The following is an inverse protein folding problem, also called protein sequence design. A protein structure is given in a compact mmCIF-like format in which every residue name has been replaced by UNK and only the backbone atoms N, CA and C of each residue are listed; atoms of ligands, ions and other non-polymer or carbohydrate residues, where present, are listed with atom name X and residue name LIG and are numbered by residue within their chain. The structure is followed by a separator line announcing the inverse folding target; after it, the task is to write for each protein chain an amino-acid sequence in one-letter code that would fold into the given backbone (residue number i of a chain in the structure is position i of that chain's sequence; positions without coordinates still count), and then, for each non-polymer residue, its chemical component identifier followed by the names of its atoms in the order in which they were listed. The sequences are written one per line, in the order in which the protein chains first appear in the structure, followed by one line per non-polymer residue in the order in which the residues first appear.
data_IF_862792377047
#
_entry.id   IF_862792377047
#
_cell.length_a   1.000
_cell.length_b   1.000
_cell.length_c   1.000
_cell.angle_alpha   90.00
_cell.angle_beta   90.00
_cell.angle_gamma   90.00
#
_symmetry.space_group_name_H-M   'P 1'
#
loop_
_entity.id
_entity.type
_entity.pdbx_description
1 polymer ?
#
# COMPACT_ATOMS: atom_id res chain seq x y z
N UNK A 1 57.65 -3.53 23.25
CA UNK A 1 56.31 -3.65 23.90
C UNK A 1 55.61 -2.93 23.24
N UNK A 2 53.88 -3.16 23.27
CA UNK A 2 52.73 -3.18 22.49
C UNK A 2 53.03 -1.95 22.45
N UNK A 3 52.30 -1.06 21.04
CA UNK A 3 51.16 -0.16 20.71
C UNK A 3 49.64 -0.41 21.70
N UNK A 4 49.18 0.81 22.48
CA UNK A 4 47.46 0.16 22.18
C UNK A 4 47.09 1.06 20.83
N UNK A 5 46.55 0.36 20.04
CA UNK A 5 45.27 0.43 19.08
C UNK A 5 44.22 1.07 19.35
N UNK A 6 43.87 2.27 19.61
CA UNK A 6 42.21 2.90 19.63
C UNK A 6 41.94 2.88 18.40
N UNK A 7 41.49 1.62 18.63
CA UNK A 7 40.10 1.31 17.49
C UNK A 7 39.04 2.17 17.85
N UNK A 8 38.31 3.14 16.86
CA UNK A 8 37.02 3.85 17.02
C UNK A 8 36.47 3.68 15.80
N UNK A 9 35.34 2.66 16.51
CA UNK A 9 34.14 2.36 16.06
C UNK A 9 33.88 3.11 14.22
N UNK A 10 33.94 1.97 13.45
CA UNK A 10 33.15 2.32 12.15
C UNK A 10 31.71 2.74 12.68
N UNK A 11 31.03 3.71 12.26
CA UNK A 11 29.68 3.90 12.23
C UNK A 11 29.05 3.31 11.01
N UNK A 12 28.66 1.98 11.64
CA UNK A 12 27.57 0.95 10.70
C UNK A 12 26.55 1.60 10.53
N UNK A 13 26.25 2.60 9.78
CA UNK A 13 25.10 3.06 9.14
C UNK A 13 24.35 1.60 8.88
N UNK A 14 23.55 0.62 9.71
CA UNK A 14 22.23 -0.12 9.54
C UNK A 14 21.68 1.24 8.81
N UNK A 15 20.93 0.77 7.78
CA UNK A 15 20.03 0.71 6.81
C UNK A 15 19.11 -0.22 7.30
N UNK A 16 18.62 -0.01 8.19
CA UNK A 16 17.18 -0.56 8.76
C UNK A 16 16.46 -0.17 7.89
N UNK A 17 15.63 -1.30 7.26
CA UNK A 17 14.15 -1.22 5.75
C UNK A 17 13.20 -0.01 6.34
N UNK A 18 13.85 1.21 6.66
CA UNK A 18 12.50 2.39 6.71
C UNK A 18 10.83 2.12 6.15
N UNK A 19 11.14 1.36 4.68
CA UNK A 19 9.90 0.54 4.08
C UNK A 19 8.81 0.01 5.31
N UNK A 20 9.25 -1.32 5.69
CA UNK A 20 8.44 -2.29 6.49
C UNK A 20 8.69 -1.46 7.66
N UNK A 21 8.59 -0.45 8.46
CA UNK A 21 8.38 0.25 9.65
C UNK A 21 6.79 1.25 9.72
N UNK A 22 7.25 1.62 8.19
CA UNK A 22 6.27 2.70 7.61
C UNK A 22 5.07 1.60 7.27
N UNK A 23 5.19 0.61 7.04
CA UNK A 23 4.03 -0.35 6.47
C UNK A 23 2.97 -0.57 7.70
N UNK A 24 3.31 -1.05 8.43
CA UNK A 24 2.77 -1.22 9.98
C UNK A 24 2.30 -0.28 10.63
N UNK A 25 2.99 1.00 10.99
CA UNK A 25 2.45 2.05 11.36
C UNK A 25 0.95 3.09 10.57
N UNK A 26 1.34 2.82 9.25
CA UNK A 26 0.02 3.15 8.59
C UNK A 26 -1.24 2.70 8.65
N UNK A 27 -1.42 1.33 8.91
CA UNK A 27 -2.38 0.46 8.88
C UNK A 27 -3.08 0.61 10.41
N UNK A 28 -2.38 0.32 11.67
CA UNK A 28 -3.05 0.80 13.06
C UNK A 28 -3.54 2.04 13.36
N UNK A 29 -3.12 2.86 12.39
CA UNK A 29 -4.27 4.21 12.07
C UNK A 29 -5.55 4.04 11.27
N UNK A 30 -6.00 3.01 11.06
CA UNK A 30 -6.73 3.24 9.78
C UNK A 30 -7.92 3.22 10.60
N UNK A 31 -9.01 4.06 10.89
CA UNK A 31 -10.41 3.79 10.87
C UNK A 31 -11.08 3.67 10.56
N UNK A 32 -11.65 3.56 9.55
CA UNK A 32 -12.44 3.27 8.41
C UNK A 32 -11.58 2.85 7.18
N UNK A 33 -11.83 1.43 6.72
CA UNK A 33 -11.16 0.85 5.13
C UNK A 33 -12.36 0.55 4.35
N UNK A 34 -12.26 1.44 3.25
CA UNK A 34 -13.48 1.60 2.64
C UNK A 34 -13.26 -0.24 1.11
N UNK A 35 -13.94 -0.61 1.04
CA UNK A 35 -13.97 -1.85 0.13
C UNK A 35 -14.01 -1.15 -1.66
N UNK A 36 -13.39 -1.62 -2.14
CA UNK A 36 -13.60 -1.02 -3.46
C UNK A 36 -14.46 -2.52 -4.74
N UNK A 37 -15.34 -1.54 -5.63
CA UNK A 37 -16.51 -1.80 -6.04
C UNK A 37 -16.14 -2.39 -7.11
N UNK A 38 -16.82 -3.55 -7.15
CA UNK A 38 -16.07 -4.49 -8.71
C UNK A 38 -16.55 -3.98 -9.84
N UNK A 39 -15.85 -3.47 -10.80
CA UNK A 39 -15.81 -2.77 -11.92
C UNK A 39 -16.77 -3.43 -12.91
N UNK A 40 -18.07 -2.04 -13.09
CA UNK A 40 -19.34 -2.69 -14.05
C UNK A 40 -18.77 -3.41 -15.38
N UNK A 41 -17.83 -2.58 -15.51
CA UNK A 41 -17.00 -3.39 -17.10
C UNK A 41 -16.70 -4.77 -17.13
N UNK A 42 -16.71 -5.11 -16.25
CA UNK A 42 -16.80 -7.00 -16.23
C UNK A 42 -18.29 -7.70 -16.31
N UNK A 43 -19.49 -7.31 -16.04
CA UNK A 43 -20.75 -7.81 -15.84
C UNK A 43 -21.20 -7.56 -17.12
N UNK A 44 -20.09 -7.40 -17.85
CA UNK A 44 -20.94 -7.03 -19.55
C UNK A 44 -20.00 -7.95 -20.53
N UNK A 45 -18.40 -8.14 -20.11
CA UNK A 45 -17.31 -8.57 -20.93
C UNK A 45 -16.72 -9.32 -19.93
N UNK A 46 -16.28 -10.82 -20.18
CA UNK A 46 -15.24 -11.69 -19.98
C UNK A 46 -15.32 -12.60 -18.56
N UNK A 47 -15.29 -14.15 -18.17
CA UNK A 47 -15.33 -14.88 -17.62
C UNK A 47 -14.51 -14.30 -16.39
N UNK A 48 -14.83 -15.04 -15.33
CA UNK A 48 -14.10 -15.22 -14.03
C UNK A 48 -12.64 -15.46 -14.33
N UNK A 49 -12.55 -16.19 -15.22
CA UNK A 49 -10.57 -17.07 -15.43
C UNK A 49 -10.20 -15.39 -16.23
N UNK A 50 -11.12 -14.79 -17.22
CA UNK A 50 -10.09 -13.58 -18.14
C UNK A 50 -10.13 -12.25 -17.34
N UNK A 51 -10.24 -12.40 -15.65
CA UNK A 51 -9.83 -11.40 -14.34
C UNK A 51 -9.31 -12.06 -13.44
N UNK A 52 -9.21 -13.28 -13.13
CA UNK A 52 -8.70 -13.56 -12.04
C UNK A 52 -7.40 -13.12 -11.49
N UNK A 53 -6.19 -12.63 -12.27
CA UNK A 53 -5.36 -11.66 -12.01
C UNK A 53 -5.55 -10.18 -11.78
N UNK A 54 -6.39 -10.12 -11.78
CA UNK A 54 -7.10 -8.66 -11.32
C UNK A 54 -7.43 -8.47 -10.24
N UNK A 55 -7.65 -9.60 -9.70
CA UNK A 55 -8.51 -10.00 -8.05
C UNK A 55 -7.66 -9.36 -7.15
N UNK A 56 -6.27 -9.60 -7.14
CA UNK A 56 -5.05 -8.81 -6.68
C UNK A 56 -4.80 -7.57 -6.70
N UNK A 57 -5.18 -6.21 -5.77
CA UNK A 57 -4.59 -5.48 -6.27
C UNK A 57 -3.64 -4.80 -5.23
N UNK A 58 -2.77 -4.27 -5.05
CA UNK A 58 -1.97 -3.61 -3.89
C UNK A 58 -1.71 -2.22 -4.64
N UNK A 59 -1.56 -1.57 -3.40
CA UNK A 59 -1.41 -0.03 -4.00
C UNK A 59 -0.31 0.82 -2.79
N UNK A 60 0.30 1.25 -2.94
CA UNK A 60 1.43 2.12 -2.23
C UNK A 60 0.38 3.45 -2.09
N UNK A 61 0.29 4.14 -1.31
CA UNK A 61 -0.22 5.62 -0.70
C UNK A 61 0.63 6.51 0.23
N UNK A 62 0.71 7.52 0.37
CA UNK A 62 1.14 8.25 1.58
C UNK A 62 -0.23 9.00 2.47
N UNK A 63 0.00 9.01 3.85
CA UNK A 63 -0.84 10.16 4.76
C UNK A 63 -0.40 11.20 4.63
N UNK A 64 -0.64 12.12 5.15
CA UNK A 64 -0.66 13.41 5.69
C UNK A 64 -0.72 13.27 7.21
N UNK A 65 -0.21 14.09 8.13
CA UNK A 65 -0.29 14.27 9.48
C UNK A 65 -2.04 14.65 10.65
N UNK A 66 -2.95 14.92 9.04
CA UNK A 66 -4.18 15.09 9.19
C UNK A 66 -4.85 13.46 9.21
N UNK A 67 -4.14 12.66 8.77
CA UNK A 67 -4.85 11.12 8.53
C UNK A 67 -5.53 11.04 6.79
N UNK A 68 -5.26 11.96 6.30
CA UNK A 68 -5.70 11.83 4.85
C UNK A 68 -4.68 11.58 3.80
N UNK A 69 -5.46 10.39 2.70
CA UNK A 69 -4.70 10.13 1.89
C UNK A 69 -4.20 11.08 0.49
N UNK A 70 -2.71 11.43 0.28
CA UNK A 70 -2.59 12.59 -0.47
C UNK A 70 -1.82 11.91 -1.85
N UNK A 71 -1.26 10.80 -2.16
CA UNK A 71 -0.80 9.99 -3.43
C UNK A 71 -1.39 8.46 -3.35
N UNK A 72 -1.41 7.63 -4.16
CA UNK A 72 -2.12 6.57 -4.22
C UNK A 72 -1.07 6.64 -5.72
N UNK A 73 -0.37 5.19 -5.97
CA UNK A 73 0.45 4.55 -6.55
C UNK A 73 0.37 2.82 -6.84
N UNK A 74 0.14 2.02 -8.00
CA UNK A 74 0.01 0.74 -8.09
C UNK A 74 1.36 0.28 -8.00
N UNK A 75 1.67 -0.68 -7.16
CA UNK A 75 2.49 -1.81 -6.49
C UNK A 75 3.09 -2.15 -8.39
N UNK A 76 2.16 -2.75 -8.95
CA UNK A 76 2.26 -3.51 -10.41
C UNK A 76 0.75 -3.29 -11.30
N UNK A 77 1.05 -2.55 -12.23
CA UNK A 77 -0.36 -2.46 -13.69
C UNK A 77 0.28 -3.79 -14.28
N UNK A 78 -0.63 -4.47 -14.10
CA UNK A 78 -1.06 -5.50 -15.06
C UNK A 78 -2.47 -5.19 -15.87
N UNK A 79 -1.85 -5.63 -16.97
CA UNK A 79 -2.65 -5.60 -18.53
C UNK A 79 -3.96 -5.56 -18.17
N UNK A 80 -4.80 -4.69 -18.76
CA UNK A 80 -6.61 -4.97 -18.90
C UNK A 80 -6.84 -4.72 -17.05
N UNK A 81 -6.16 -4.83 -16.19
CA UNK A 81 -6.65 -4.25 -14.92
C UNK A 81 -6.86 -2.94 -14.18
N UNK A 82 -6.87 -2.32 -15.45
CA UNK A 82 -6.82 -0.50 -14.79
C UNK A 82 -7.60 -0.48 -14.36
N UNK A 83 -9.20 -1.35 -14.37
CA UNK A 83 -10.72 -0.69 -13.86
C UNK A 83 -10.84 -1.39 -12.69
N UNK A 84 -9.93 -1.91 -12.33
CA UNK A 84 -9.57 -2.78 -10.76
C UNK A 84 -8.54 -1.97 -10.09
N UNK A 85 -7.88 -1.34 -10.66
CA UNK A 85 -7.10 0.02 -9.78
C UNK A 85 -7.80 1.09 -9.91
N UNK A 86 -8.34 1.37 -10.54
CA UNK A 86 -8.95 2.36 -10.19
C UNK A 86 -9.90 2.32 -9.41
N UNK A 87 -10.69 1.42 -9.09
CA UNK A 87 -11.52 0.97 -8.25
C UNK A 87 -10.79 1.48 -6.97
N UNK A 88 -9.53 0.35 -6.74
CA UNK A 88 -8.77 0.20 -4.91
C UNK A 88 -8.18 1.23 -5.11
N UNK A 89 -7.88 2.48 -6.02
CA UNK A 89 -7.35 3.59 -5.37
C UNK A 89 -8.76 4.43 -4.75
N UNK A 90 -10.16 4.49 -5.10
CA UNK A 90 -11.42 5.39 -4.96
C UNK A 90 -11.11 5.07 -3.67
N UNK A 91 -11.04 3.84 -3.15
CA UNK A 91 -11.53 3.20 -1.87
C UNK A 91 -10.49 3.49 -0.91
N UNK A 92 -8.75 3.62 -1.06
CA UNK A 92 -8.18 4.04 -0.29
C UNK A 92 -8.50 5.96 -0.33
N UNK A 93 -8.80 6.55 -1.27
CA UNK A 93 -9.04 8.33 -0.75
C UNK A 93 -10.19 8.27 -0.43
N UNK A 94 -11.30 7.21 -0.03
CA UNK A 94 -11.97 7.48 0.50
C UNK A 94 -12.47 6.77 2.38
N UNK A 95 -11.01 6.47 2.41
CA UNK A 95 -11.02 5.62 4.01
C UNK A 95 -10.41 7.00 4.30
N UNK A 96 -10.93 6.85 6.04
CA UNK A 96 -10.23 7.39 7.23
C UNK A 96 -9.10 6.76 7.71
N UNK A 97 -8.21 8.16 8.04
CA UNK A 97 -7.07 7.23 9.28
C UNK A 97 -7.34 8.46 10.16
N UNK A 98 -6.98 7.93 11.73
CA UNK A 98 -6.48 8.88 12.52
C UNK A 98 -5.66 9.72 12.22
N UNK A 99 -5.12 11.33 12.98
CA UNK A 99 -3.98 12.39 12.59
C UNK A 99 -2.99 11.28 13.54
N UNK A 100 -1.70 11.84 12.70
CA UNK A 100 -0.67 11.75 13.43
C UNK A 100 0.59 12.09 12.68
N UNK A 101 1.46 11.58 12.49
CA UNK A 101 3.07 11.76 11.31
C UNK A 101 2.24 11.57 10.30
N UNK A 102 2.90 12.54 9.40
CA UNK A 102 3.12 12.15 8.17
C UNK A 102 3.90 10.90 7.52
N UNK A 103 3.25 10.10 6.85
CA UNK A 103 4.06 8.76 6.28
C UNK A 103 3.78 8.56 4.40
N UNK A 104 4.99 7.77 3.95
CA UNK A 104 5.00 7.83 2.88
C UNK A 104 5.36 6.02 2.25
N UNK A 105 5.07 5.56 1.78
CA UNK A 105 5.05 4.30 1.14
C UNK A 105 4.34 3.79 1.96
N UNK A 106 3.09 3.55 2.06
CA UNK A 106 2.30 2.93 2.81
C UNK A 106 1.65 2.10 1.91
N UNK A 107 1.47 0.73 2.33
CA UNK A 107 0.91 -0.41 1.23
C UNK A 107 -0.55 -1.26 1.85
N UNK A 108 -1.17 -1.51 0.80
CA UNK A 108 -2.46 -1.98 1.34
C UNK A 108 -2.70 -2.40 -0.24
N UNK A 109 -2.99 -3.98 0.78
CA UNK A 109 -3.68 -5.21 -1.02
C UNK A 109 -4.76 -5.25 -0.48
N UNK A 110 -5.71 -5.00 -1.60
CA UNK A 110 -7.03 -5.30 -1.80
C UNK A 110 -7.26 -6.57 -2.51
N UNK A 111 -8.50 -7.49 -2.11
CA UNK A 111 -8.31 -8.97 -2.72
C UNK A 111 -10.10 -8.83 -2.96
N UNK A 112 -10.76 -8.70 -4.03
CA UNK A 112 -11.72 -8.71 -5.19
C UNK A 112 -12.60 -10.22 -4.56
N UNK A 113 -13.23 -10.63 -3.85
CA UNK A 113 -14.01 -11.44 -3.39
C UNK A 113 -15.50 -11.45 -4.60
N UNK A 114 -15.67 -12.44 -5.18
CA UNK A 114 -16.78 -12.60 -5.78
C UNK A 114 -17.56 -13.75 -5.09
N UNK A 115 -18.67 -13.75 -4.54
CA UNK A 115 -19.46 -15.01 -3.13
C UNK A 115 -19.95 -15.14 -4.29
N UNK A 116 -19.95 -16.59 -4.36
CA UNK A 116 -21.01 -17.90 -5.61
C UNK A 116 -22.45 -17.65 -5.47
#
# INVERSE_FOLDING_TARGET
MSQPHITLAAFIFTLITAPQLAAQTCMERAITLEMPIFPRVFCGSRTIEDVQHCLNVRLFFDLSAEGKVTQVTPVEIQEGCSSFIASARRALFNSSFSPGHAETSCSYGYVFSLDP
#
